data_IF_171650234533
#
_entry.id   IF_171650234533
#
_cell.length_a   1.000
_cell.length_b   1.000
_cell.length_c   1.000
_cell.angle_alpha   90.00
_cell.angle_beta   90.00
_cell.angle_gamma   90.00
#
_symmetry.space_group_name_H-M   'P 1'
#
loop_
_entity.id
_entity.type
_entity.pdbx_description
1 polymer ?
#
# COMPACT_ATOMS: atom_id res chain seq x y z
N UNK A 1 11.99 0.30 6.62
CA UNK A 1 12.37 2.03 6.99
C UNK A 1 12.49 2.12 8.00
N UNK A 2 11.70 2.07 9.54
CA UNK A 2 12.82 2.02 10.79
C UNK A 2 13.85 1.49 10.56
N UNK A 3 13.56 0.19 10.71
CA UNK A 3 14.54 -1.02 11.04
C UNK A 3 16.27 -0.51 10.28
N UNK A 4 15.65 -0.06 8.79
CA UNK A 4 17.13 -0.03 7.80
C UNK A 4 17.81 1.26 8.63
N UNK A 5 17.11 2.26 9.28
CA UNK A 5 17.87 3.42 10.03
C UNK A 5 18.58 3.20 11.11
N UNK A 6 18.51 2.01 11.85
CA UNK A 6 18.82 1.57 13.28
C UNK A 6 20.08 0.47 12.97
N UNK A 7 18.96 -0.81 12.48
CA UNK A 7 19.98 -1.89 12.24
C UNK A 7 19.55 -2.58 10.85
N UNK A 8 20.17 -2.58 9.88
CA UNK A 8 19.84 -3.01 8.47
C UNK A 8 19.83 -4.32 8.78
N UNK A 9 18.85 -5.04 7.73
CA UNK A 9 18.44 -6.66 8.35
C UNK A 9 19.89 -7.40 7.47
N UNK A 10 20.89 -8.06 7.48
CA UNK A 10 21.27 -9.24 6.73
C UNK A 10 20.65 -10.86 6.90
N UNK A 11 21.50 -11.44 6.33
CA UNK A 11 20.99 -12.47 6.23
C UNK A 11 21.55 -13.58 7.15
N UNK A 12 20.28 -14.14 8.42
CA UNK A 12 20.40 -14.51 9.63
C UNK A 12 20.31 -14.03 10.66
N UNK A 13 19.65 -12.45 10.44
CA UNK A 13 19.06 -11.47 11.30
C UNK A 13 17.72 -11.90 11.92
N UNK A 14 17.51 -11.39 12.72
CA UNK A 14 16.02 -12.05 13.23
C UNK A 14 15.64 -10.54 13.62
N UNK A 15 14.35 -10.25 12.84
CA UNK A 15 13.66 -8.59 13.73
C UNK A 15 12.78 -8.84 13.90
N UNK A 16 11.66 -8.72 14.96
CA UNK A 16 10.19 -8.86 15.58
C UNK A 16 9.81 -7.50 15.38
N UNK A 17 8.46 -7.42 14.64
CA UNK A 17 7.82 -5.92 14.46
C UNK A 17 6.66 -6.15 15.12
N UNK A 18 5.80 -5.37 16.11
CA UNK A 18 5.10 -5.50 16.68
C UNK A 18 3.79 -3.56 16.79
N UNK A 19 2.60 -3.68 16.40
CA UNK A 19 1.92 -2.86 16.03
C UNK A 19 1.47 -2.14 17.51
N UNK A 20 1.79 -0.61 18.04
CA UNK A 20 1.36 -0.35 19.00
C UNK A 20 -0.19 -0.90 19.90
N UNK A 21 -0.83 -1.24 19.32
CA UNK A 21 -2.28 -2.33 19.34
C UNK A 21 -1.63 -3.48 20.21
N UNK A 22 -0.91 -4.50 19.57
CA UNK A 22 -0.30 -5.54 20.11
C UNK A 22 0.43 -5.31 21.72
N UNK A 23 1.60 -4.09 21.42
CA UNK A 23 1.59 -3.50 23.01
C UNK A 23 0.92 -3.79 24.12
N UNK A 24 -0.77 -2.89 23.56
CA UNK A 24 -1.63 -2.80 24.58
C UNK A 24 -2.18 -4.17 24.63
N UNK A 25 -2.12 -5.28 23.93
CA UNK A 25 -3.10 -6.32 24.28
C UNK A 25 -2.10 -7.61 24.93
N UNK A 26 -0.93 -7.39 24.68
CA UNK A 26 0.57 -8.07 25.85
C UNK A 26 0.72 -7.67 27.11
N UNK A 27 0.26 -6.01 27.51
CA UNK A 27 -0.30 -5.57 28.85
C UNK A 27 -1.05 -6.10 29.02
N UNK A 28 -2.49 -5.67 28.40
CA UNK A 28 -3.58 -6.27 29.24
C UNK A 28 -3.51 -7.58 29.73
N UNK A 29 -2.99 -8.88 29.03
CA UNK A 29 -2.87 -10.41 29.28
C UNK A 29 -2.16 -10.54 30.33
N UNK A 30 -1.20 -9.61 30.46
CA UNK A 30 -0.10 -10.15 31.71
C UNK A 30 -0.50 -9.46 32.94
N UNK A 31 -1.12 -8.13 32.49
CA UNK A 31 -1.81 -7.62 33.98
C UNK A 31 -2.97 -8.23 34.48
N UNK A 32 -3.86 -8.44 33.62
CA UNK A 32 -5.47 -8.81 33.83
C UNK A 32 -5.83 -10.29 33.91
N UNK A 33 -4.28 -10.98 32.98
CA UNK A 33 -4.92 -12.34 32.61
C UNK A 33 -6.16 -12.19 31.58
N UNK A 34 -6.02 -11.66 30.78
CA UNK A 34 -7.25 -10.98 29.52
C UNK A 34 -7.29 -10.86 27.93
N UNK A 35 -7.02 -11.91 27.52
CA UNK A 35 -7.28 -11.84 26.12
C UNK A 35 -8.07 -10.61 25.54
N UNK A 36 -7.64 -9.62 25.39
CA UNK A 36 -8.32 -8.28 24.79
C UNK A 36 -8.44 -8.31 23.50
N UNK A 37 -9.36 -8.65 22.88
CA UNK A 37 -9.56 -8.62 21.19
C UNK A 37 -10.17 -7.10 21.19
N UNK A 38 -10.85 -6.11 21.63
CA UNK A 38 -11.14 -5.04 21.55
C UNK A 38 -10.57 -4.40 20.82
N UNK A 39 -10.61 -3.38 19.29
CA UNK A 39 -9.67 -2.71 18.94
C UNK A 39 -10.50 -1.37 18.08
N UNK A 40 -9.91 -0.32 18.33
CA UNK A 40 -9.79 0.81 17.72
C UNK A 40 -9.60 1.00 16.13
N UNK A 41 -10.66 1.09 15.37
CA UNK A 41 -10.20 1.37 13.85
C UNK A 41 -11.04 2.29 13.19
N UNK A 42 -10.18 3.38 12.39
CA UNK A 42 -10.83 4.23 11.33
C UNK A 42 -11.36 3.79 10.17
N UNK A 43 -13.09 4.06 10.08
CA UNK A 43 -13.51 4.35 8.97
C UNK A 43 -13.24 5.87 7.98
N UNK A 44 -12.54 5.70 6.87
CA UNK A 44 -12.16 6.73 6.39
C UNK A 44 -12.27 6.48 4.82
N UNK A 45 -11.89 7.37 3.74
CA UNK A 45 -11.67 7.93 2.49
C UNK A 45 -12.83 9.09 2.34
N UNK A 46 -12.76 9.44 0.99
CA UNK A 46 -13.35 10.47 0.14
C UNK A 46 -14.94 9.68 0.10
N UNK A 47 -15.57 9.05 0.24
CA UNK A 47 -16.97 7.82 0.23
C UNK A 47 -17.23 7.40 1.48
N UNK A 48 -16.29 8.04 2.39
CA UNK A 48 -17.24 7.75 4.13
C UNK A 48 -17.97 9.50 4.11
N UNK A 49 -19.53 9.78 4.64
CA UNK A 49 -19.77 10.31 4.83
C UNK A 49 -19.42 11.44 6.51
N UNK A 50 -18.87 10.53 7.39
CA UNK A 50 -19.01 11.03 8.59
C UNK A 50 -17.39 10.35 9.09
N UNK A 51 -16.23 10.55 8.60
CA UNK A 51 -15.20 9.86 8.73
C UNK A 51 -14.82 9.65 10.42
N UNK A 52 -14.61 8.44 10.86
CA UNK A 52 -14.41 8.65 12.53
C UNK A 52 -14.03 6.99 12.69
N UNK A 53 -13.42 7.20 14.54
CA UNK A 53 -13.06 6.09 14.95
C UNK A 53 -13.97 5.55 15.68
N UNK A 54 -14.03 3.70 15.20
CA UNK A 54 -14.94 2.82 16.06
C UNK A 54 -14.16 1.52 16.62
N UNK A 55 -15.04 1.96 18.02
CA UNK A 55 -14.47 0.18 18.65
C UNK A 55 -15.10 -0.58 17.98
N UNK A 56 -14.57 -1.75 18.13
CA UNK A 56 -15.04 -2.87 17.64
C UNK A 56 -13.64 -4.14 17.80
N UNK A 57 -13.71 -5.19 17.45
CA UNK A 57 -12.88 -6.71 17.47
C UNK A 57 -12.23 -6.61 16.94
N UNK A 58 -10.89 -7.65 16.61
CA UNK A 58 -10.29 -7.99 15.33
C UNK A 58 -11.08 -9.15 14.68
N UNK A 59 -10.92 -8.93 13.30
CA UNK A 59 -11.93 -9.61 12.26
C UNK A 59 -13.16 -9.29 12.19
N UNK A 60 -13.79 -7.87 12.47
CA UNK A 60 -15.07 -7.00 12.53
C UNK A 60 -15.27 -7.44 10.96
N UNK A 61 -16.83 -7.46 10.98
CA UNK A 61 -17.37 -7.31 9.64
C UNK A 61 -17.73 -5.98 8.99
N UNK A 62 -17.12 -5.96 7.86
CA UNK A 62 -17.28 -4.46 7.38
C UNK A 62 -18.62 -3.92 6.99
N UNK A 63 -19.77 -5.22 6.74
CA UNK A 63 -20.98 -4.71 6.72
C UNK A 63 -21.73 -3.34 7.25
N UNK A 64 -21.34 -4.18 8.78
CA UNK A 64 -21.97 -3.25 9.89
C UNK A 64 -21.44 -2.28 9.94
N UNK A 65 -19.50 -1.92 9.73
CA UNK A 65 -19.21 -0.58 9.85
C UNK A 65 -19.20 0.43 8.84
N UNK A 66 -19.72 0.01 7.72
CA UNK A 66 -20.25 1.06 6.41
C UNK A 66 -21.38 1.05 6.74
N UNK A 67 -22.45 0.47 7.13
CA UNK A 67 -24.15 0.83 7.14
C UNK A 67 -24.33 1.96 7.50
N UNK A 68 -25.19 2.56 6.20
CA UNK A 68 -25.55 3.91 6.02
C UNK A 68 -24.51 4.90 6.24
N UNK A 69 -23.50 4.66 6.17
CA UNK A 69 -22.08 5.87 6.09
C UNK A 69 -21.46 5.93 5.02
N UNK A 70 -22.05 5.56 4.12
CA UNK A 70 -21.25 5.34 2.55
C UNK A 70 -22.14 7.06 1.79
N UNK A 71 -21.46 7.40 1.10
CA UNK A 71 -21.84 8.85 -0.22
C UNK A 71 -22.76 8.20 -1.21
N UNK A 72 -22.18 7.06 -1.56
CA UNK A 72 -22.95 5.87 -2.54
C UNK A 72 -21.84 5.08 -2.82
N UNK A 73 -23.29 4.02 -3.28
CA UNK A 73 -23.13 2.30 -3.71
C UNK A 73 -21.99 2.17 -4.46
N UNK A 74 -21.24 3.10 -5.11
CA UNK A 74 -20.57 2.45 -6.15
C UNK A 74 -18.93 3.16 -6.22
N UNK A 75 -18.57 2.05 -4.95
CA UNK A 75 -16.95 2.39 -4.41
C UNK A 75 -16.56 1.18 -4.11
N UNK A 76 -15.43 1.00 -3.75
CA UNK A 76 -14.30 0.41 -3.71
C UNK A 76 -14.15 0.38 -2.15
N UNK A 77 -14.12 -1.26 -1.16
CA UNK A 77 -13.73 -1.04 0.12
C UNK A 77 -12.29 -2.12 0.79
N UNK A 78 -11.26 -1.14 1.04
CA UNK A 78 -9.84 -1.76 1.15
C UNK A 78 -10.14 -1.67 2.97
N UNK A 79 -9.49 -2.93 3.25
CA UNK A 79 -9.02 -3.11 4.38
C UNK A 79 -7.82 -2.65 4.81
N UNK A 80 -7.27 -1.82 5.72
CA UNK A 80 -6.03 -0.93 5.36
C UNK A 80 -5.71 0.18 4.33
N UNK A 81 -4.73 0.74 3.85
CA UNK A 81 -4.76 1.82 2.91
C UNK A 81 -4.96 1.36 1.63
N UNK A 82 -4.74 2.57 0.63
CA UNK A 82 -4.81 2.55 -0.73
C UNK A 82 -3.47 2.36 -1.12
N UNK A 83 -2.83 1.99 -0.64
CA UNK A 83 -1.37 1.59 -1.18
C UNK A 83 -1.22 0.03 -0.30
N UNK A 84 -1.32 -0.43 -0.02
CA UNK A 84 -1.09 -1.98 0.90
C UNK A 84 -2.09 -2.58 0.87
N UNK A 85 -3.40 -2.26 0.89
CA UNK A 85 -4.48 -2.74 1.81
C UNK A 85 -5.22 -3.56 0.84
N UNK A 86 -5.61 -4.71 1.07
CA UNK A 86 -6.92 -5.66 0.48
C UNK A 86 -8.19 -4.74 -0.07
N UNK A 87 -8.88 -5.22 -1.31
CA UNK A 87 -10.21 -5.33 -1.39
C UNK A 87 -11.06 -6.22 -0.78
N UNK A 88 -12.09 -5.89 -0.49
CA UNK A 88 -12.83 -7.05 1.03
C UNK A 88 -14.07 -6.81 0.91
N UNK A 89 -14.67 -5.65 -0.15
CA UNK A 89 -16.56 -5.87 -0.53
C UNK A 89 -16.99 -5.84 0.46
N UNK A 90 -18.32 -5.66 0.58
CA UNK A 90 -19.07 -5.16 1.73
C UNK A 90 -19.71 -6.18 2.88
N UNK A 91 -19.24 -7.53 2.32
CA UNK A 91 -19.58 -8.52 2.96
C UNK A 91 -18.05 -9.20 3.49
N UNK A 92 -16.77 -8.44 3.57
CA UNK A 92 -15.81 -8.91 4.23
C UNK A 92 -15.65 -8.25 5.75
N UNK A 93 -13.88 -8.67 6.08
CA UNK A 93 -13.87 -8.64 7.38
C UNK A 93 -12.62 -7.52 7.17
N UNK A 94 -11.95 -6.58 8.55
CA UNK A 94 -10.68 -6.07 8.67
C UNK A 94 -9.85 -6.88 8.91
N UNK A 95 -8.80 -6.86 8.31
CA UNK A 95 -7.88 -7.85 8.27
C UNK A 95 -6.60 -7.46 9.52
N UNK A 96 -6.43 -8.76 9.81
CA UNK A 96 -5.63 -8.94 11.32
C UNK A 96 -4.58 -7.84 10.75
N UNK A 97 -4.05 -7.20 10.51
CA UNK A 97 -2.96 -6.14 11.00
C UNK A 97 -3.27 -5.17 10.58
N UNK A 98 -4.58 -4.98 10.02
CA UNK A 98 -5.13 -3.43 9.86
C UNK A 98 -6.04 -3.03 10.50
N UNK A 99 -5.67 -1.54 10.77
CA UNK A 99 -6.60 -0.31 11.48
C UNK A 99 -7.36 0.30 11.37
N UNK A 100 -7.41 0.33 9.71
CA UNK A 100 -8.57 1.52 9.30
C UNK A 100 -9.11 0.82 8.39
N UNK A 101 -10.33 0.67 7.54
CA UNK A 101 -11.12 0.90 6.75
C UNK A 101 -10.97 2.25 5.42
N UNK A 102 -10.49 1.90 4.52
CA UNK A 102 -10.54 2.85 3.90
C UNK A 102 -11.29 2.54 2.56
N UNK A 103 -12.67 3.62 1.92
CA UNK A 103 -13.49 3.78 1.11
C UNK A 103 -13.14 4.47 -0.10
N UNK A 104 -12.79 4.36 -1.04
CA UNK A 104 -13.00 4.95 -2.66
C UNK A 104 -13.72 4.75 -3.44
N UNK A 105 -13.86 5.99 -4.29
CA UNK A 105 -14.21 5.62 -5.83
C UNK A 105 -13.95 4.31 -6.88
N UNK A 106 -14.82 3.65 -6.91
CA UNK A 106 -15.15 2.80 -7.64
C UNK A 106 -14.60 2.96 -9.28
N UNK A 107 -13.41 2.30 -9.87
CA UNK A 107 -12.72 3.08 -10.78
C UNK A 107 -12.51 2.24 -12.23
N UNK A 108 -13.56 1.56 -12.34
CA UNK A 108 -14.38 0.73 -13.67
C UNK A 108 -14.60 1.02 -14.51
N UNK A 109 -14.03 2.53 -15.09
CA UNK A 109 -14.63 3.30 -16.58
C UNK A 109 -13.83 3.68 -17.71
N UNK A 110 -13.93 3.55 -18.74
CA UNK A 110 -12.90 4.07 -19.33
C UNK A 110 -12.52 5.40 -19.82
N UNK A 111 -11.58 5.55 -19.92
CA UNK A 111 -11.09 6.87 -20.26
C UNK A 111 -11.04 7.43 -22.20
N UNK A 112 -11.72 8.33 -22.68
CA UNK A 112 -11.77 8.63 -23.71
C UNK A 112 -9.96 9.24 -24.02
N UNK A 113 -9.19 8.66 -24.87
CA UNK A 113 -7.98 8.82 -25.20
C UNK A 113 -7.35 8.34 -24.31
N UNK A 114 -7.52 7.92 -23.19
CA UNK A 114 -6.37 7.38 -22.18
C UNK A 114 -5.67 8.35 -21.45
N UNK A 115 -4.49 8.08 -21.34
CA UNK A 115 -3.54 8.59 -20.76
C UNK A 115 -2.98 9.88 -21.39
N UNK A 116 -2.93 9.48 -22.89
CA UNK A 116 -2.57 11.04 -24.22
C UNK A 116 -3.66 12.05 -23.30
N UNK A 117 -4.64 12.05 -22.82
CA UNK A 117 -5.38 13.02 -22.81
C UNK A 117 -5.21 14.09 -21.78
N UNK A 118 -4.79 15.53 -21.97
CA UNK A 118 -4.24 16.60 -21.29
C UNK A 118 -5.12 16.43 -20.01
N UNK A 119 -4.81 16.20 -18.40
CA UNK A 119 -5.77 16.62 -17.47
C UNK A 119 -4.68 17.59 -16.24
N UNK A 120 -5.60 18.21 -15.74
CA UNK A 120 -5.10 18.51 -14.17
C UNK A 120 -5.94 18.37 -13.06
N UNK A 121 -6.61 16.82 -13.71
CA UNK A 121 -7.45 16.52 -11.81
C UNK A 121 -6.58 15.22 -12.08
N UNK A 122 -5.73 14.72 -12.59
CA UNK A 122 -5.34 13.05 -12.41
C UNK A 122 -3.60 13.53 -11.21
N UNK A 123 -3.61 12.86 -10.71
CA UNK A 123 -2.78 12.68 -9.48
C UNK A 123 -1.24 12.49 -10.26
N UNK A 124 -0.17 13.08 -10.37
CA UNK A 124 0.84 12.71 -11.40
C UNK A 124 1.96 12.84 -10.23
N UNK A 125 2.71 11.83 -10.74
CA UNK A 125 4.12 12.10 -9.59
C UNK A 125 4.60 12.64 -10.88
N UNK A 126 4.82 12.68 -11.92
CA UNK A 126 5.45 12.79 -13.51
C UNK A 126 5.12 14.28 -13.95
N UNK A 127 5.94 15.04 -14.35
CA UNK A 127 5.19 15.94 -15.51
C UNK A 127 5.52 15.92 -16.51
N UNK A 128 4.87 14.98 -17.30
CA UNK A 128 4.84 14.70 -18.64
C UNK A 128 3.92 15.60 -19.53
N UNK A 129 4.16 15.77 -20.46
CA UNK A 129 3.36 17.01 -21.66
C UNK A 129 1.69 15.86 -21.14
N UNK A 130 0.96 17.19 -20.95
CA UNK A 130 -0.52 16.90 -20.85
C UNK A 130 -0.78 17.08 -19.21
N UNK A 131 0.10 16.57 -18.52
CA UNK A 131 -0.20 16.22 -17.19
C UNK A 131 -0.13 17.45 -16.43
N UNK A 132 -0.71 18.20 -16.19
CA UNK A 132 -1.05 19.63 -15.39
C UNK A 132 -1.18 19.62 -13.91
N UNK A 133 -1.56 18.52 -13.27
CA UNK A 133 -1.74 18.34 -11.94
C UNK A 133 -0.87 19.08 -11.03
N UNK A 134 0.39 19.50 -11.30
CA UNK A 134 1.41 20.01 -10.72
C UNK A 134 1.09 21.70 -10.51
N UNK A 135 0.24 22.62 -11.35
CA UNK A 135 -0.02 23.58 -11.51
C UNK A 135 -0.87 23.99 -10.26
N UNK A 136 -1.71 23.14 -9.69
CA UNK A 136 -2.74 22.92 -8.83
C UNK A 136 -1.89 22.25 -7.39
N UNK A 137 -0.28 22.92 -6.88
CA UNK A 137 0.35 22.11 -5.47
C UNK A 137 -0.17 22.34 -4.30
N UNK A 138 -1.40 22.34 -4.19
CA UNK A 138 -2.40 22.53 -2.87
C UNK A 138 -3.77 22.25 -2.72
N UNK A 139 -4.15 21.48 -4.29
CA UNK A 139 -5.33 20.49 -4.35
C UNK A 139 -5.52 19.13 -4.11
N UNK A 140 -6.10 18.78 -3.10
CA UNK A 140 -6.46 17.86 -2.92
C UNK A 140 -7.59 16.85 -4.21
N UNK A 141 -6.79 15.35 -4.07
CA UNK A 141 -7.63 14.89 -5.39
C UNK A 141 -8.10 13.66 -4.84
N UNK A 142 -9.62 13.68 -5.28
CA UNK A 142 -10.32 12.40 -5.23
C UNK A 142 -9.64 11.23 -6.10
N UNK A 143 -9.07 10.06 -5.22
CA UNK A 143 -8.47 9.74 -6.39
C UNK A 143 -9.29 8.00 -6.50
N UNK A 144 -9.16 7.29 -7.70
CA UNK A 144 -10.05 6.04 -7.99
C UNK A 144 -8.92 4.71 -7.88
N UNK A 145 -9.81 3.77 -7.78
CA UNK A 145 -9.15 2.07 -8.50
C UNK A 145 -8.55 1.70 -9.77
N UNK A 146 -8.96 2.98 -10.42
CA UNK A 146 -8.32 3.26 -11.64
C UNK A 146 -7.06 3.12 -12.33
N UNK A 147 -5.99 2.06 -12.89
CA UNK A 147 -4.76 2.11 -13.25
C UNK A 147 -3.95 3.58 -14.28
N UNK A 148 -5.08 3.81 -14.58
CA UNK A 148 -4.69 5.04 -15.75
C UNK A 148 -3.35 4.87 -16.61
N UNK A 149 -3.78 3.96 -17.23
CA UNK A 149 -2.32 3.32 -18.30
C UNK A 149 -2.42 1.98 -18.58
N UNK A 150 -1.54 1.82 -18.75
CA UNK A 150 -1.30 -0.01 -19.70
C UNK A 150 0.06 -0.40 -19.26
N UNK A 151 0.53 -1.84 -18.97
CA UNK A 151 1.56 -2.71 -18.54
C UNK A 151 2.23 -1.79 -19.51
N UNK A 152 3.96 -1.61 -19.65
CA UNK A 152 5.02 -0.96 -20.12
C UNK A 152 6.33 -1.68 -19.93
N UNK A 153 7.57 -1.98 -21.01
CA UNK A 153 8.65 -2.52 -20.23
C UNK A 153 9.21 -1.52 -19.64
N UNK A 154 9.99 -2.12 -18.36
CA UNK A 154 10.88 -1.73 -17.36
C UNK A 154 12.08 -1.03 -17.90
N UNK A 155 11.87 0.66 -18.17
CA UNK A 155 12.67 1.23 -18.89
C UNK A 155 13.05 2.59 -17.96
N UNK A 156 12.30 2.65 -17.00
CA UNK A 156 12.26 4.37 -16.27
C UNK A 156 13.46 3.92 -15.16
N UNK A 157 14.59 4.78 -15.05
CA UNK A 157 15.52 5.15 -13.82
C UNK A 157 15.55 6.54 -13.13
N UNK A 158 15.98 5.68 -11.47
CA UNK A 158 15.60 7.02 -11.20
C UNK A 158 14.56 7.50 -10.35
N UNK A 159 13.45 7.10 -10.29
CA UNK A 159 11.81 7.40 -10.08
C UNK A 159 11.66 6.59 -8.62
N UNK A 160 12.01 5.35 -8.75
CA UNK A 160 11.70 4.54 -7.58
C UNK A 160 12.68 5.00 -6.07
N UNK A 161 13.99 5.39 -6.68
CA UNK A 161 14.78 5.97 -5.92
C UNK A 161 14.28 7.49 -5.15
N UNK A 162 13.99 8.28 -5.49
CA UNK A 162 12.89 9.18 -5.14
C UNK A 162 11.79 8.90 -4.31
N UNK A 163 11.16 7.92 -4.26
CA UNK A 163 10.29 7.63 -3.15
C UNK A 163 10.63 6.36 -2.38
N UNK A 164 11.76 5.85 -2.24
CA UNK A 164 12.38 5.04 -1.07
C UNK A 164 13.26 5.74 -0.61
N UNK A 165 12.90 5.93 0.52
CA UNK A 165 13.62 6.55 1.84
C UNK A 165 14.64 5.66 2.37
N UNK A 166 15.46 4.86 1.77
CA UNK A 166 16.26 3.76 2.05
C UNK A 166 17.45 3.75 1.45
N UNK A 167 18.71 3.40 1.72
CA UNK A 167 19.81 3.34 1.07
C UNK A 167 20.04 2.10 0.05
N UNK A 168 18.68 1.76 -0.36
CA UNK A 168 19.02 0.41 -1.54
C UNK A 168 18.14 0.99 -3.30
N UNK A 169 18.71 0.28 -3.88
CA UNK A 169 18.47 0.62 -5.24
C UNK A 169 17.70 -0.24 -6.02
N UNK A 170 16.15 0.25 -5.81
CA UNK A 170 15.02 -0.68 -5.63
C UNK A 170 14.85 -0.47 -7.68
N UNK A 171 15.25 -0.09 -8.18
CA UNK A 171 15.14 0.08 -9.71
C UNK A 171 16.05 -1.12 -9.74
N UNK A 172 16.88 -1.42 -9.53
CA UNK A 172 17.79 -2.69 -9.40
C UNK A 172 17.43 -3.91 -8.80
N UNK A 173 16.99 -3.43 -7.85
CA UNK A 173 16.25 -4.64 -6.84
C UNK A 173 14.98 -5.54 -7.94
N UNK A 174 14.70 -4.54 -8.27
CA UNK A 174 13.07 -5.02 -8.88
C UNK A 174 13.76 -6.16 -10.08
N UNK A 175 14.59 -5.40 -10.77
CA UNK A 175 15.33 -6.16 -12.17
C UNK A 175 16.01 -7.28 -11.83
N UNK A 176 16.56 -7.71 -10.45
CA UNK A 176 17.45 -9.15 -10.43
C UNK A 176 16.54 -10.11 -9.86
N UNK A 177 15.46 -9.60 -9.50
CA UNK A 177 14.21 -10.14 -9.38
C UNK A 177 14.01 -10.85 -10.13
N UNK A 178 13.23 -9.93 -11.07
CA UNK A 178 12.78 -10.46 -12.34
C UNK A 178 13.44 -11.16 -13.20
N UNK A 179 14.97 -11.01 -13.53
CA UNK A 179 15.81 -11.93 -13.93
C UNK A 179 16.36 -13.30 -12.89
N UNK A 180 15.62 -13.65 -11.77
CA UNK A 180 15.86 -14.49 -11.04
C UNK A 180 17.17 -14.74 -10.54
N UNK A 181 17.73 -13.67 -10.41
CA UNK A 181 19.35 -13.22 -10.10
C UNK A 181 19.37 -13.54 -8.37
N UNK A 182 19.30 -14.30 -7.87
CA UNK A 182 19.41 -14.22 -6.23
C UNK A 182 20.50 -13.99 -5.89
N UNK A 183 22.15 -14.07 -6.23
CA UNK A 183 23.46 -13.24 -5.79
C UNK A 183 23.08 -11.91 -5.52
N UNK A 184 22.27 -11.04 -7.01
CA UNK A 184 22.59 -9.79 -7.25
C UNK A 184 21.13 -9.31 -6.46
N UNK A 185 20.01 -9.95 -5.73
CA UNK A 185 18.96 -9.82 -4.78
C UNK A 185 19.53 -9.51 -3.38
N UNK A 186 20.53 -10.47 -2.97
CA UNK A 186 21.58 -10.08 -1.76
C UNK A 186 22.56 -8.85 -1.88
N UNK A 187 22.67 -8.65 -2.52
CA UNK A 187 23.88 -7.43 -2.55
C UNK A 187 23.03 -6.45 -2.42
N UNK A 188 21.60 -6.46 -3.28
CA UNK A 188 20.66 -5.35 -3.07
C UNK A 188 19.88 -5.09 -2.00
N UNK A 189 19.94 -6.12 -0.85
CA UNK A 189 18.92 -5.55 0.31
C UNK A 189 17.85 -6.28 0.31
N UNK A 190 17.43 -7.06 -0.25
CA UNK A 190 16.33 -7.71 -0.58
C UNK A 190 15.65 -8.13 0.93
N UNK A 191 17.02 -8.63 1.41
CA UNK A 191 16.20 -8.99 3.16
C UNK A 191 15.71 -7.63 4.01
N UNK A 192 16.18 -6.34 3.33
CA UNK A 192 15.68 -5.16 4.21
C UNK A 192 14.23 -4.76 3.80
N UNK A 193 13.86 -4.98 2.83
CA UNK A 193 12.28 -4.45 2.03
C UNK A 193 11.05 -5.42 1.93
N UNK A 194 10.30 -4.95 2.55
CA UNK A 194 9.15 -5.92 2.51
C UNK A 194 7.83 -5.11 1.55
N UNK A 195 6.68 -5.83 1.21
CA UNK A 195 5.85 -5.19 -0.29
C UNK A 195 5.10 -3.73 0.14
N UNK A 196 4.78 -3.00 1.74
CA UNK A 196 4.77 -1.87 2.02
C UNK A 196 5.88 -0.86 1.94
N UNK A 197 7.22 -1.23 1.88
CA UNK A 197 8.22 -0.34 1.66
C UNK A 197 8.60 0.41 0.30
N UNK A 198 7.58 -0.64 -0.89
CA UNK A 198 8.21 -0.49 -2.03
C UNK A 198 6.79 -0.25 -2.60
N UNK A 199 5.38 0.09 -1.95
CA UNK A 199 4.03 0.14 -2.53
C UNK A 199 4.11 2.13 -2.81
N UNK A 200 4.84 2.58 -2.79
CA UNK A 200 4.84 4.01 -3.30
C UNK A 200 5.41 4.02 -4.39
N UNK A 201 6.63 2.97 -4.78
CA UNK A 201 7.28 2.76 -5.77
C UNK A 201 6.28 2.29 -7.30
N UNK A 202 5.44 1.48 -6.61
CA UNK A 202 4.01 0.48 -7.55
C UNK A 202 2.98 2.11 -8.09
N UNK A 203 2.99 2.91 -6.96
CA UNK A 203 2.02 4.33 -7.34
C UNK A 203 2.88 5.10 -8.23
N UNK A 204 4.19 5.32 -8.24
CA UNK A 204 4.37 6.42 -9.14
C UNK A 204 5.14 5.70 -10.51
N UNK A 205 4.96 4.38 -10.65
CA UNK A 205 5.22 4.00 -11.76
C UNK A 205 4.46 4.31 -13.01
N UNK A 206 5.04 4.58 -14.03
CA UNK A 206 4.35 4.82 -15.56
C UNK A 206 3.96 3.48 -16.11
N UNK A 207 5.13 2.93 -16.14
CA UNK A 207 4.81 1.20 -16.87
C UNK A 207 4.06 0.10 -15.92
N UNK A 208 3.22 0.54 -14.86
CA UNK A 208 2.52 -0.46 -14.52
C UNK A 208 2.76 -1.78 -14.01
N UNK A 209 3.90 -2.18 -13.36
CA UNK A 209 4.31 -3.06 -13.07
C UNK A 209 3.74 -3.22 -11.69
N UNK A 210 3.05 -4.42 -11.09
CA UNK A 210 2.99 -4.60 -9.60
C UNK A 210 4.26 -4.75 -8.91
N UNK A 211 4.67 -3.95 -8.42
CA UNK A 211 5.89 -3.81 -7.67
C UNK A 211 5.95 -4.84 -6.50
N UNK A 212 4.93 -4.04 -5.67
CA UNK A 212 4.54 -5.49 -4.67
C UNK A 212 4.28 -6.99 -4.69
N UNK A 213 3.93 -7.26 -5.61
CA UNK A 213 4.05 -8.50 -6.29
C UNK A 213 5.19 -8.95 -7.06
N UNK A 214 5.67 -8.70 -7.36
CA UNK A 214 7.45 -8.78 -7.97
C UNK A 214 8.42 -8.97 -6.73
N UNK A 215 8.57 -7.99 -5.74
CA UNK A 215 9.11 -8.07 -4.44
C UNK A 215 8.43 -9.46 -3.56
N UNK A 216 7.45 -9.66 -3.72
CA UNK A 216 6.80 -10.93 -2.93
C UNK A 216 7.35 -12.35 -3.86
N UNK A 217 7.11 -12.55 -4.95
CA UNK A 217 7.65 -13.09 -6.22
C UNK A 217 9.48 -13.44 -5.87
N UNK A 218 9.78 -12.39 -5.27
CA UNK A 218 11.93 -12.38 -5.29
C UNK A 218 12.04 -13.20 -3.63
N UNK A 219 11.13 -12.49 -2.70
CA UNK A 219 11.16 -13.03 -0.74
C UNK A 219 11.28 -14.72 -1.36
N UNK A 220 9.92 -15.26 -1.55
CA UNK A 220 9.72 -16.62 -2.20
C UNK A 220 10.47 -17.13 -2.62
N UNK A 221 11.42 -17.06 -3.36
CA UNK A 221 12.35 -17.34 -4.29
C UNK A 221 13.58 -17.70 -3.47
N UNK A 222 14.01 -16.60 -2.60
CA UNK A 222 15.09 -16.96 -1.56
C UNK A 222 14.68 -17.64 -0.34
N UNK A 223 13.16 -18.18 -0.17
CA UNK A 223 12.42 -19.00 0.93
C UNK A 223 12.74 -20.19 0.51
N UNK A 224 12.94 -20.77 -0.61
CA UNK A 224 13.14 -22.07 -1.70
C UNK A 224 14.04 -22.82 -2.11
N UNK A 225 15.07 -21.35 -2.02
CA UNK A 225 16.60 -21.56 -3.04
C UNK A 225 17.25 -22.55 -1.83
#
# INVERSE_FOLDING_TARGET
VQIHHIDPINKGDVVWTLNPFGVIQIGKLFLNGVHDASRLIALVGSEVKDPQYYKTYTGASIKNLIKDKLTNDHVRIVSGNVLTGTRVGQDGYVGFFDNYVTVIPEGDYYEFLGWIAPSASKVSFHRAFGLFSFLNGNKEFKVDSNTHGEPRAFVQTGVFERVTPMDILPTYLLKSILAEDVDEMEELGIYEVIEEDLALCEFVDVSKHNVQQILRDGIELLQNS
#
